data_IF_873198549786
#
_entry.id   IF_873198549786
#
_cell.length_a   1.000
_cell.length_b   1.000
_cell.length_c   1.000
_cell.angle_alpha   90.00
_cell.angle_beta   90.00
_cell.angle_gamma   90.00
#
_symmetry.space_group_name_H-M   'P 1'
#
loop_
_entity.id
_entity.type
_entity.pdbx_description
1 polymer ?
#
# COMPACT_ATOMS: atom_id res chain seq x y z
N UNK A 1 15.93 21.19 20.21
CA UNK A 1 14.66 21.25 19.84
C UNK A 1 13.65 19.91 18.73
N UNK A 2 13.03 19.68 18.75
CA UNK A 2 12.21 18.81 17.93
C UNK A 2 12.02 19.42 16.42
N UNK A 3 12.42 18.76 15.42
CA UNK A 3 12.08 19.39 13.92
C UNK A 3 10.39 19.00 13.95
N UNK A 4 9.68 20.44 13.72
CA UNK A 4 8.15 20.74 12.92
C UNK A 4 7.73 20.18 11.73
N UNK A 5 7.08 18.86 11.76
CA UNK A 5 6.96 17.97 10.49
C UNK A 5 5.12 18.48 10.16
N UNK A 6 5.45 18.96 8.51
CA UNK A 6 3.56 19.21 8.30
C UNK A 6 3.42 17.73 7.27
N UNK A 7 2.73 16.72 7.48
CA UNK A 7 1.90 15.73 6.83
C UNK A 7 1.06 15.83 6.20
N UNK A 8 1.18 16.11 4.85
CA UNK A 8 -0.25 16.86 3.90
C UNK A 8 -1.04 15.48 3.05
N UNK A 9 -1.86 15.08 3.61
CA UNK A 9 -2.34 13.47 2.86
C UNK A 9 -3.52 14.04 2.44
N UNK A 10 -4.78 12.60 2.46
CA UNK A 10 -6.19 12.50 2.18
C UNK A 10 -6.27 12.65 3.85
N UNK A 11 -7.60 12.08 4.22
CA UNK A 11 -8.24 12.19 5.58
C UNK A 11 -7.66 10.95 6.08
N UNK A 12 -7.05 10.61 7.51
CA UNK A 12 -6.83 9.30 7.55
C UNK A 12 -8.40 8.69 8.17
N UNK A 13 -9.58 8.90 8.11
CA UNK A 13 -10.76 8.20 8.25
C UNK A 13 -10.97 7.59 6.31
N UNK A 14 -10.62 7.85 5.56
CA UNK A 14 -10.60 7.38 4.66
C UNK A 14 -9.83 5.79 4.17
N UNK A 15 -11.19 5.47 3.75
CA UNK A 15 -10.76 3.79 3.61
C UNK A 15 -9.22 3.40 2.37
N UNK A 16 -8.32 2.91 2.56
CA UNK A 16 -7.16 2.37 1.71
C UNK A 16 -5.88 2.49 2.07
N UNK A 17 -5.16 1.83 1.42
CA UNK A 17 -3.57 2.00 2.01
C UNK A 17 -3.01 3.10 2.09
N UNK A 18 -3.04 4.33 0.86
CA UNK A 18 -2.36 5.48 1.71
C UNK A 18 -3.11 6.12 3.07
N UNK A 19 -4.06 6.02 3.46
CA UNK A 19 -4.42 6.43 5.07
C UNK A 19 -3.87 5.41 5.89
N UNK A 20 -3.74 4.50 5.79
CA UNK A 20 -3.40 3.72 6.70
C UNK A 20 -1.59 4.01 7.04
N UNK A 21 -0.95 4.00 5.84
CA UNK A 21 0.35 4.28 5.91
C UNK A 21 0.87 5.41 6.47
N UNK A 22 0.25 6.12 6.31
CA UNK A 22 -0.04 8.01 7.15
C UNK A 22 -0.88 7.57 8.64
N UNK A 23 -1.20 7.16 8.85
CA UNK A 23 -1.94 6.79 10.28
C UNK A 23 -0.81 6.06 11.10
N UNK A 24 0.18 4.80 10.88
CA UNK A 24 0.93 4.08 10.92
C UNK A 24 1.85 4.94 11.22
N UNK A 25 2.48 5.92 10.66
CA UNK A 25 3.47 7.20 10.96
C UNK A 25 3.07 7.88 11.92
N UNK A 26 1.99 8.48 12.04
CA UNK A 26 1.55 9.56 12.79
C UNK A 26 1.11 8.54 14.21
N UNK A 27 1.06 7.21 14.41
CA UNK A 27 0.95 6.58 15.87
C UNK A 27 2.57 6.00 16.03
N UNK A 28 3.24 6.52 15.43
CA UNK A 28 4.83 5.65 15.59
C UNK A 28 5.49 6.43 16.78
N UNK A 29 5.62 5.73 17.58
CA UNK A 29 6.33 5.96 19.50
C UNK A 29 7.73 7.34 18.65
N UNK A 30 8.32 6.40 17.97
CA UNK A 30 10.17 6.80 17.90
C UNK A 30 9.88 8.32 16.94
N UNK A 31 9.14 8.55 15.63
CA UNK A 31 8.88 9.37 14.79
C UNK A 31 8.31 10.69 15.77
N UNK A 32 7.31 10.66 16.77
CA UNK A 32 6.93 11.46 17.93
C UNK A 32 7.90 11.72 19.24
N UNK A 33 8.70 10.58 19.21
CA UNK A 33 9.94 11.43 20.15
C UNK A 33 11.00 11.99 19.07
N UNK A 34 11.30 11.94 18.00
CA UNK A 34 12.13 12.48 17.29
C UNK A 34 11.56 13.75 16.71
N UNK A 35 10.38 14.23 16.52
CA UNK A 35 9.68 15.21 15.78
C UNK A 35 8.30 15.55 16.11
N UNK A 36 7.58 16.85 16.05
CA UNK A 36 6.18 17.13 16.11
C UNK A 36 5.90 17.26 15.27
N UNK A 37 4.80 16.05 15.01
CA UNK A 37 4.13 16.10 13.37
C UNK A 37 3.21 16.91 13.50
N UNK A 38 2.37 17.48 12.48
CA UNK A 38 1.25 17.66 12.15
C UNK A 38 0.49 17.42 11.18
N UNK A 39 -0.57 17.00 11.25
CA UNK A 39 -1.44 16.28 9.95
C UNK A 39 -2.15 17.41 9.61
N UNK A 40 -2.49 17.47 7.97
CA UNK A 40 -3.23 18.28 6.90
C UNK A 40 -3.41 17.43 5.97
N UNK A 41 -5.07 17.52 6.36
CA UNK A 41 -5.94 16.89 5.78
C UNK A 41 -6.40 17.69 4.15
N UNK A 42 -5.78 17.24 2.97
CA UNK A 42 -5.59 18.02 1.96
C UNK A 42 -7.46 17.91 1.37
N UNK A 43 -8.14 16.91 1.51
CA UNK A 43 -9.58 16.79 1.32
C UNK A 43 -10.26 15.44 2.46
N UNK A 44 -11.36 15.60 2.49
CA UNK A 44 -12.49 14.19 2.97
C UNK A 44 -13.14 13.90 1.21
N UNK A 45 -12.64 12.21 1.28
CA UNK A 45 -13.20 11.38 0.47
C UNK A 45 -14.88 11.04 0.28
N UNK A 46 -15.13 11.42 1.41
CA UNK A 46 -17.08 11.10 1.75
C UNK A 46 -17.90 12.07 1.09
N UNK A 47 -18.29 11.41 0.17
CA UNK A 47 -19.03 11.91 -0.65
C UNK A 47 -18.72 13.08 -1.78
N UNK A 48 -19.74 13.37 -2.85
CA UNK A 48 -19.68 14.27 -4.16
C UNK A 48 -19.62 15.70 -3.46
N UNK A 49 -20.13 15.97 -2.46
CA UNK A 49 -20.28 17.48 -2.36
C UNK A 49 -19.19 17.58 -0.92
N UNK A 50 -19.16 16.82 -0.14
CA UNK A 50 -18.09 16.86 1.02
C UNK A 50 -16.66 16.66 0.37
N UNK A 51 -16.34 16.21 -0.78
CA UNK A 51 -14.93 16.22 -1.30
C UNK A 51 -14.57 17.41 -1.66
N UNK A 52 -15.32 18.53 -2.45
CA UNK A 52 -15.58 19.55 -3.34
C UNK A 52 -15.28 20.68 -2.35
N UNK A 53 -16.36 20.61 -1.02
CA UNK A 53 -16.02 21.61 -0.24
C UNK A 53 -15.17 21.76 0.79
N UNK A 54 -14.45 20.37 1.46
CA UNK A 54 -13.60 19.97 1.99
C UNK A 54 -11.67 20.30 1.00
N UNK A 55 -12.21 20.21 0.07
CA UNK A 55 -11.21 20.68 -1.12
C UNK A 55 -11.28 22.24 -1.01
N UNK A 56 -12.26 22.78 -1.04
CA UNK A 56 -12.04 24.64 -1.05
C UNK A 56 -11.73 24.50 0.14
N UNK A 57 -12.51 24.73 1.40
CA UNK A 57 -11.78 25.30 2.77
C UNK A 57 -9.82 24.67 2.97
N UNK A 58 -9.93 23.29 3.03
CA UNK A 58 -8.14 23.25 2.93
C UNK A 58 -7.06 24.15 2.38
N UNK A 59 -7.94 24.34 0.70
CA UNK A 59 -7.14 25.35 -0.15
C UNK A 59 -7.26 26.62 0.16
N UNK A 60 -8.21 27.50 0.76
CA UNK A 60 -8.42 28.59 1.39
C UNK A 60 -7.62 28.73 2.76
N UNK A 61 -7.58 27.35 3.94
CA UNK A 61 -6.92 27.57 4.89
C UNK A 61 -5.91 27.42 5.01
N UNK A 62 -5.24 26.51 4.08
CA UNK A 62 -3.72 26.22 4.20
C UNK A 62 -2.72 27.54 3.99
N UNK A 63 -3.00 28.25 3.44
CA UNK A 63 -1.31 29.81 3.17
C UNK A 63 -1.82 30.66 4.61
N UNK A 64 -3.05 30.75 5.26
CA UNK A 64 -3.19 30.84 6.50
C UNK A 64 -2.48 30.27 7.82
N UNK A 65 -2.53 28.95 7.48
CA UNK A 65 -1.79 27.65 8.22
C UNK A 65 0.01 28.42 8.21
N UNK A 66 0.51 28.54 7.07
CA UNK A 66 1.91 28.74 6.54
C UNK A 66 2.45 30.01 7.12
N UNK A 67 1.49 31.30 7.79
CA UNK A 67 1.83 32.46 7.74
C UNK A 67 1.90 32.43 9.30
N UNK A 68 0.91 31.56 10.42
CA UNK A 68 0.75 31.39 11.81
C UNK A 68 1.79 30.50 12.46
N UNK A 69 2.30 29.32 11.66
CA UNK A 69 2.84 28.34 12.00
C UNK A 69 4.05 27.73 11.41
N UNK A 70 5.25 28.12 12.04
CA UNK A 70 6.62 27.64 11.15
C UNK A 70 6.83 26.01 11.11
N UNK A 71 7.20 25.41 9.82
CA UNK A 71 7.88 24.46 9.54
C UNK A 71 8.78 23.64 9.54
N UNK A 72 9.95 23.28 9.79
CA UNK A 72 10.95 22.77 8.93
C UNK A 72 11.14 21.37 7.96
N UNK A 73 9.90 21.18 7.87
CA UNK A 73 9.54 20.16 6.50
C UNK A 73 7.94 19.69 6.63
N UNK A 74 8.19 19.67 5.24
CA UNK A 74 6.81 19.24 4.54
C UNK A 74 6.74 17.91 3.73
N UNK A 75 5.92 16.94 4.52
CA UNK A 75 6.01 15.24 3.73
C UNK A 75 4.44 15.73 2.74
N UNK A 76 4.46 15.35 1.72
CA UNK A 76 3.69 14.96 1.02
C UNK A 76 2.80 13.56 0.80
N UNK A 77 2.13 13.40 1.02
CA UNK A 77 1.68 11.50 -0.01
C UNK A 77 0.83 11.74 -0.84
N UNK A 78 1.32 11.46 -2.04
CA UNK A 78 0.41 11.52 -3.14
C UNK A 78 0.62 10.64 -3.98
N UNK A 79 -0.46 10.23 -5.13
CA UNK A 79 -0.59 9.52 -6.30
C UNK A 79 -0.65 10.49 -7.59
N UNK A 80 -0.50 10.08 -8.55
CA UNK A 80 -0.64 10.13 -9.98
C UNK A 80 -2.43 10.88 -10.13
N UNK A 81 -2.37 11.86 -11.61
CA UNK A 81 -3.45 11.99 -11.55
C UNK A 81 -3.77 13.08 -11.23
N UNK A 82 -5.31 13.52 -10.74
CA UNK A 82 -5.74 14.36 -10.02
C UNK A 82 -5.33 14.28 -8.83
N UNK A 83 -4.81 13.61 -8.18
CA UNK A 83 -4.02 13.70 -6.91
C UNK A 83 -2.83 14.91 -6.98
N UNK A 84 -1.94 14.55 -8.16
CA UNK A 84 -0.57 14.98 -8.11
C UNK A 84 -0.92 16.33 -8.55
N UNK A 85 -2.01 16.66 -9.40
CA UNK A 85 -2.97 18.08 -9.28
C UNK A 85 -3.03 18.84 -7.98
N UNK A 86 -3.70 18.30 -7.15
CA UNK A 86 -3.86 18.87 -5.88
C UNK A 86 -2.77 18.97 -5.23
N UNK A 87 -1.87 18.06 -4.93
CA UNK A 87 -0.67 18.41 -4.43
C UNK A 87 0.05 19.43 -5.26
N UNK A 88 0.37 19.80 -6.15
CA UNK A 88 1.19 21.04 -6.56
C UNK A 88 0.29 22.32 -5.93
N UNK A 89 -0.56 21.92 -6.08
CA UNK A 89 -1.19 23.43 -4.96
C UNK A 89 -0.89 23.84 -3.93
N UNK A 90 -0.60 22.95 -2.82
CA UNK A 90 0.33 22.86 -1.70
C UNK A 90 1.69 22.88 -2.31
N UNK A 91 2.36 22.43 -2.67
CA UNK A 91 3.76 22.70 -2.95
C UNK A 91 4.23 24.21 -3.47
N UNK A 92 3.51 24.31 -3.98
CA UNK A 92 3.09 26.05 -4.61
C UNK A 92 3.53 27.28 -3.32
N UNK A 93 2.46 27.02 -2.42
CA UNK A 93 3.03 27.92 -1.13
C UNK A 93 3.84 27.13 -0.41
N UNK A 94 4.45 26.07 0.04
CA UNK A 94 4.65 25.56 0.50
C UNK A 94 6.57 26.17 0.05
N UNK A 95 6.39 26.40 -1.07
CA UNK A 95 7.98 27.03 -1.45
C UNK A 95 7.85 28.56 -1.69
N UNK A 96 6.64 29.04 -1.56
CA UNK A 96 6.53 30.64 -1.25
C UNK A 96 7.11 31.07 0.23
N UNK A 97 6.62 29.87 1.15
CA UNK A 97 7.33 29.97 2.51
C UNK A 97 8.49 29.16 2.28
N UNK A 98 9.89 28.96 1.68
CA UNK A 98 10.91 28.27 1.59
C UNK A 98 10.82 27.24 2.72
N UNK A 99 9.60 26.30 2.94
CA UNK A 99 9.68 24.97 3.43
C UNK A 99 10.08 23.63 2.82
N UNK A 100 11.03 22.72 3.08
CA UNK A 100 11.52 21.79 2.29
C UNK A 100 10.77 20.74 1.98
N UNK A 101 10.46 20.06 0.99
CA UNK A 101 9.37 19.37 0.51
C UNK A 101 9.83 18.35 0.09
N UNK A 102 9.51 17.30 0.85
CA UNK A 102 9.73 15.69 0.24
C UNK A 102 8.00 15.31 -0.13
N UNK A 103 7.83 14.47 -1.05
CA UNK A 103 6.81 13.88 -2.26
C UNK A 103 7.20 12.75 -1.81
N UNK A 104 6.11 11.64 -1.35
CA UNK A 104 5.92 10.08 -1.32
C UNK A 104 4.88 9.85 -2.29
N UNK A 105 5.29 9.06 -3.29
CA UNK A 105 4.72 8.10 -4.23
C UNK A 105 3.89 6.88 -3.89
N UNK A 106 2.72 7.15 -4.00
CA UNK A 106 1.94 5.39 -3.57
C UNK A 106 0.98 5.30 -4.61
N UNK A 107 1.46 5.32 -6.48
CA UNK A 107 0.87 5.22 -7.48
C UNK A 107 1.25 3.40 -7.81
N UNK A 108 0.42 3.04 -8.32
CA UNK A 108 0.69 1.33 -8.79
C UNK A 108 1.26 1.64 -10.49
N UNK A 109 0.78 2.57 -11.37
CA UNK A 109 0.46 2.51 -12.56
C UNK A 109 1.47 4.07 -13.07
N UNK A 110 2.82 3.93 -12.92
CA UNK A 110 3.37 5.32 -13.63
C UNK A 110 3.55 5.17 -14.95
N UNK A 111 4.13 4.21 -15.67
CA UNK A 111 4.27 4.09 -16.96
C UNK A 111 2.95 4.68 -17.96
N UNK A 112 1.80 4.12 -17.40
CA UNK A 112 0.39 4.20 -17.97
C UNK A 112 0.21 5.88 -17.70
N UNK A 113 0.37 6.20 -16.61
CA UNK A 113 -0.08 7.46 -16.20
C UNK A 113 0.77 8.44 -17.23
N UNK A 114 2.16 8.32 -17.40
CA UNK A 114 3.06 9.26 -18.31
C UNK A 114 2.67 8.79 -19.99
N UNK A 115 2.35 7.76 -20.51
CA UNK A 115 2.18 7.13 -21.54
C UNK A 115 0.57 8.24 -22.37
N UNK A 116 -0.31 8.13 -20.95
CA UNK A 116 -1.53 9.28 -21.59
C UNK A 116 -1.58 10.40 -21.52
N UNK A 117 0.27 10.89 -21.48
CA UNK A 117 0.38 12.28 -21.24
C UNK A 117 0.97 13.01 -22.71
N UNK A 118 0.11 14.06 -22.99
CA UNK A 118 0.74 14.67 -24.31
C UNK A 118 2.60 15.65 -23.84
N UNK A 119 3.19 15.72 -24.92
CA UNK A 119 4.20 16.05 -24.23
C UNK A 119 4.31 17.72 -23.42
N UNK A 120 4.04 18.75 -23.25
CA UNK A 120 3.33 19.23 -22.76
C UNK A 120 2.98 19.13 -21.25
N UNK A 121 2.35 18.14 -20.93
CA UNK A 121 1.81 17.80 -20.06
C UNK A 121 2.94 16.88 -19.13
N UNK A 122 3.81 16.36 -19.74
CA UNK A 122 4.95 15.37 -19.11
C UNK A 122 5.99 16.52 -19.16
N UNK A 123 6.55 17.21 -19.76
CA UNK A 123 7.04 18.53 -19.04
C UNK A 123 6.57 18.99 -18.10
N UNK A 124 5.31 19.61 -17.59
CA UNK A 124 4.56 20.49 -16.53
C UNK A 124 5.01 19.18 -14.91
N UNK A 125 5.12 17.90 -15.65
CA UNK A 125 5.06 16.89 -14.22
C UNK A 125 6.45 16.60 -13.88
N UNK A 126 7.18 16.81 -15.17
CA UNK A 126 8.97 16.45 -14.30
C UNK A 126 9.23 17.99 -13.93
N UNK A 127 8.72 19.14 -14.41
CA UNK A 127 8.89 20.19 -14.12
C UNK A 127 8.80 20.26 -11.98
N UNK A 128 7.29 19.69 -11.89
CA UNK A 128 6.81 19.66 -10.67
C UNK A 128 7.41 19.21 -9.82
N UNK A 129 7.64 17.60 -10.45
CA UNK A 129 8.45 17.11 -9.30
C UNK A 129 9.95 17.32 -9.28
N UNK A 130 10.83 18.21 -10.27
CA UNK A 130 12.01 19.26 -10.16
C UNK A 130 11.75 20.15 -8.59
N UNK A 131 10.56 20.29 -8.28
CA UNK A 131 10.66 21.56 -7.56
C UNK A 131 10.48 21.03 -5.73
N UNK A 132 10.55 19.52 -6.09
CA UNK A 132 10.78 18.77 -4.58
C UNK A 132 12.25 18.49 -3.85
N UNK A 133 12.33 18.75 -2.95
CA UNK A 133 14.04 18.43 -2.39
C UNK A 133 14.21 17.27 -2.33
N UNK A 134 13.00 16.30 -2.15
CA UNK A 134 13.00 14.83 -2.06
C UNK A 134 11.76 14.13 -2.80
N UNK A 135 12.11 13.26 -3.17
CA UNK A 135 10.97 12.04 -3.71
C UNK A 135 11.15 10.96 -3.40
N UNK A 136 10.16 9.88 -3.06
CA UNK A 136 10.26 9.06 -2.34
C UNK A 136 9.09 8.20 -3.13
N UNK A 137 9.35 6.91 -3.46
CA UNK A 137 8.72 5.54 -3.81
C UNK A 137 9.37 4.56 -2.94
N UNK A 138 7.79 3.85 -3.08
CA UNK A 138 7.88 2.28 -2.54
C UNK A 138 8.65 1.00 -2.44
N UNK A 139 9.24 1.12 -3.73
CA UNK A 139 10.23 -0.08 -3.71
C UNK A 139 11.57 -0.12 -5.03
N UNK A 140 12.43 -0.60 -5.05
CA UNK A 140 13.76 -0.37 -5.78
C UNK A 140 13.31 -0.51 -7.57
N UNK A 141 12.34 -1.31 -8.14
CA UNK A 141 11.62 -1.44 -9.04
C UNK A 141 11.32 -0.12 -9.34
N UNK A 142 10.41 0.70 -8.58
CA UNK A 142 9.73 2.10 -9.03
C UNK A 142 11.00 3.16 -9.30
N UNK A 143 11.99 3.19 -8.53
CA UNK A 143 13.02 4.08 -8.57
C UNK A 143 13.59 4.05 -10.17
N UNK A 144 13.74 2.94 -10.49
CA UNK A 144 14.05 3.02 -12.09
C UNK A 144 12.98 3.96 -12.78
N UNK A 145 12.26 3.31 -12.64
CA UNK A 145 10.82 3.95 -13.42
C UNK A 145 10.97 5.50 -13.25
N UNK A 146 11.10 5.76 -11.75
CA UNK A 146 11.08 7.57 -12.02
C UNK A 146 11.60 8.23 -12.27
N UNK A 147 12.89 7.26 -12.25
CA UNK A 147 14.43 8.29 -12.13
C UNK A 147 14.19 8.86 -14.24
N UNK A 148 13.97 7.07 -14.95
CA UNK A 148 14.14 7.28 -16.08
C UNK A 148 12.87 8.44 -16.85
N UNK A 149 11.48 8.30 -16.29
CA UNK A 149 10.43 9.40 -16.64
C UNK A 149 10.45 10.42 -16.02
N UNK A 150 11.15 11.04 -14.59
CA UNK A 150 11.43 12.41 -14.36
C UNK A 150 12.31 13.00 -14.37
N UNK A 151 13.94 12.09 -15.05
CA UNK A 151 15.22 12.73 -14.88
C UNK A 151 15.44 13.49 -13.75
N UNK A 152 15.16 12.48 -12.54
CA UNK A 152 15.57 13.16 -10.93
C UNK A 152 15.42 12.05 -9.92
N UNK A 153 16.68 12.10 -9.08
CA UNK A 153 17.09 11.07 -8.41
C UNK A 153 15.53 10.65 -7.35
N UNK A 154 15.28 9.35 -7.25
CA UNK A 154 14.21 8.94 -6.09
C UNK A 154 14.90 7.83 -4.87
N UNK A 155 14.44 7.90 -3.67
CA UNK A 155 14.46 7.30 -2.73
C UNK A 155 13.79 6.19 -2.80
N UNK A 156 13.81 5.10 -1.95
CA UNK A 156 13.23 4.22 -1.53
C UNK A 156 12.30 4.37 0.24
N UNK A 157 11.19 4.25 0.00
CA UNK A 157 10.40 4.64 1.69
C UNK A 157 9.32 3.35 1.74
N UNK A 158 9.42 2.22 1.95
CA UNK A 158 8.67 1.26 2.04
C UNK A 158 7.20 1.68 2.93
N UNK A 159 5.98 1.05 2.59
CA UNK A 159 5.12 1.21 3.42
C UNK A 159 5.13 0.65 4.82
N UNK A 160 5.35 0.80 5.79
CA UNK A 160 5.20 0.48 7.05
C UNK A 160 4.26 0.08 7.60
N UNK A 161 4.51 -0.97 8.25
CA UNK A 161 3.48 -1.95 8.85
C UNK A 161 3.67 -2.28 10.03
N UNK A 162 2.94 -1.83 11.47
CA UNK A 162 3.22 -2.34 12.66
C UNK A 162 3.19 -4.05 12.76
N UNK A 163 4.01 -4.39 13.78
CA UNK A 163 4.41 -5.62 13.98
C UNK A 163 3.07 -6.44 14.45
N UNK A 164 2.13 -7.04 13.91
CA UNK A 164 1.22 -7.72 14.28
C UNK A 164 1.29 -8.93 14.88
N UNK A 165 0.48 -9.31 16.21
CA UNK A 165 0.47 -10.30 17.40
C UNK A 165 -0.62 -10.63 17.34
N UNK A 166 -0.42 -12.26 16.93
CA UNK A 166 -1.70 -12.66 17.00
C UNK A 166 -1.73 -13.76 17.20
N UNK A 167 -2.35 -15.25 17.96
CA UNK A 167 -2.71 -15.90 17.87
C UNK A 167 -3.25 -17.05 17.20
N UNK A 168 -2.93 -17.93 15.92
CA UNK A 168 -3.26 -18.68 15.60
C UNK A 168 -4.30 -19.52 16.27
N UNK A 169 -5.43 -19.74 15.45
CA UNK A 169 -7.05 -20.17 15.43
C UNK A 169 -6.05 -22.24 14.50
N UNK A 170 -6.55 -23.12 15.14
CA UNK A 170 -6.31 -24.25 14.14
C UNK A 170 -7.61 -25.05 13.83
N UNK A 171 -7.38 -25.45 12.68
CA UNK A 171 -8.43 -25.80 11.81
C UNK A 171 -7.80 -26.90 10.78
N UNK A 172 -8.87 -27.70 10.66
CA UNK A 172 -8.53 -28.68 10.05
C UNK A 172 -8.26 -28.85 7.94
N UNK A 173 -8.53 -27.39 7.78
CA UNK A 173 -8.56 -26.80 6.27
C UNK A 173 -7.83 -25.75 6.02
N UNK A 174 -7.19 -26.02 4.91
CA UNK A 174 -6.34 -24.96 4.26
C UNK A 174 -6.68 -23.95 4.23
N UNK A 175 -6.82 -22.72 4.45
CA UNK A 175 -7.81 -20.79 4.40
C UNK A 175 -6.39 -20.38 3.83
N UNK A 176 -6.93 -19.75 2.47
CA UNK A 176 -6.97 -19.35 1.60
C UNK A 176 -7.04 -17.62 2.02
N UNK A 177 -6.55 -16.73 2.21
CA UNK A 177 -7.12 -15.36 2.60
C UNK A 177 -6.76 -14.53 1.50
N UNK A 178 -7.62 -13.85 0.39
CA UNK A 178 -8.11 -12.22 -0.61
C UNK A 178 -8.09 -11.20 0.40
N UNK A 179 -6.97 -10.07 0.88
CA UNK A 179 -7.52 -8.74 1.12
C UNK A 179 -7.51 -8.10 0.34
N UNK A 180 -8.24 -6.99 -0.50
CA UNK A 180 -8.08 -6.79 -1.47
C UNK A 180 -9.73 -5.80 -1.61
N UNK A 181 -9.57 -4.60 -2.62
CA UNK A 181 -10.56 -4.39 -3.55
C UNK A 181 -10.99 -5.33 -4.48
N UNK A 182 -12.23 -6.05 -4.40
CA UNK A 182 -13.28 -6.62 -5.36
C UNK A 182 -12.89 -6.10 -6.74
N UNK A 183 -11.81 -6.03 -7.55
CA UNK A 183 -11.54 -6.02 -8.93
C UNK A 183 -11.00 -6.56 -9.64
N UNK A 184 -10.54 -6.04 -10.94
CA UNK A 184 -9.97 -6.95 -12.11
C UNK A 184 -8.54 -6.48 -11.76
N UNK A 185 -8.39 -5.58 -11.71
CA UNK A 185 -7.28 -5.00 -11.13
C UNK A 185 -6.23 -5.79 -9.97
N UNK A 186 -7.12 -6.71 -9.21
CA UNK A 186 -6.66 -7.57 -7.96
C UNK A 186 -6.49 -8.90 -8.53
N UNK A 187 -6.96 -9.00 -9.54
CA UNK A 187 -7.05 -10.48 -10.09
C UNK A 187 -7.87 -11.67 -9.04
N UNK A 188 -9.05 -10.55 -8.65
CA UNK A 188 -10.10 -11.57 -7.74
C UNK A 188 -10.85 -12.44 -8.68
N UNK A 189 -11.00 -12.22 -9.93
CA UNK A 189 -12.07 -13.40 -10.65
C UNK A 189 -10.88 -14.54 -11.02
N UNK A 190 -9.69 -14.31 -11.51
CA UNK A 190 -8.64 -15.14 -11.81
C UNK A 190 -8.00 -16.02 -10.28
N UNK A 191 -8.68 -15.57 -9.33
CA UNK A 191 -8.64 -16.24 -7.81
C UNK A 191 -9.54 -17.58 -7.93
N UNK A 192 -10.90 -16.71 -8.01
CA UNK A 192 -11.64 -17.69 -7.65
C UNK A 192 -11.84 -18.60 -9.21
N UNK A 193 -11.37 -18.24 -10.52
CA UNK A 193 -11.08 -19.26 -11.30
C UNK A 193 -10.10 -20.77 -11.27
N UNK A 194 -8.98 -20.31 -10.44
CA UNK A 194 -8.30 -20.64 -10.18
C UNK A 194 -8.53 -21.94 -9.03
N UNK A 195 -9.37 -20.85 -7.95
CA UNK A 195 -9.81 -22.17 -7.28
C UNK A 195 -10.68 -23.32 -7.75
N UNK A 196 -11.68 -23.14 -8.51
CA UNK A 196 -12.26 -23.62 -8.67
C UNK A 196 -11.59 -25.19 -10.05
N UNK A 197 -10.64 -24.73 -10.12
CA UNK A 197 -9.53 -25.75 -11.10
C UNK A 197 -8.83 -26.16 -10.00
N UNK A 198 -8.50 -25.67 -9.01
CA UNK A 198 -7.36 -26.85 -8.18
C UNK A 198 -7.85 -28.03 -6.85
N UNK A 199 -7.35 -29.06 -7.00
CA UNK A 199 -7.67 -30.30 -6.74
C UNK A 199 -7.37 -30.18 -5.15
N UNK A 200 -7.86 -28.71 -4.62
CA UNK A 200 -7.56 -28.52 -3.19
C UNK A 200 -9.14 -29.08 -2.27
N UNK A 201 -9.47 -30.58 -1.94
CA UNK A 201 -10.48 -30.90 -1.21
C UNK A 201 -10.66 -30.18 -0.29
N UNK A 202 -9.03 -30.02 0.72
CA UNK A 202 -9.48 -29.27 2.12
C UNK A 202 -8.83 -28.30 2.05
N UNK A 203 -9.59 -27.38 1.38
CA UNK A 203 -9.06 -26.06 1.24
C UNK A 203 -10.28 -24.87 1.67
N UNK A 204 -10.23 -23.84 1.34
CA UNK A 204 -11.04 -22.86 1.82
C UNK A 204 -10.56 -21.61 1.30
N UNK A 205 -11.17 -20.49 0.70
CA UNK A 205 -11.51 -19.34 0.47
C UNK A 205 -11.88 -18.20 1.19
N UNK A 206 -11.13 -17.36 1.71
CA UNK A 206 -12.02 -16.51 2.56
C UNK A 206 -11.46 -15.31 1.93
N UNK A 207 -12.45 -13.97 1.67
CA UNK A 207 -12.17 -13.39 0.92
C UNK A 207 -12.75 -11.40 1.51
N UNK A 208 -12.13 -10.40 1.93
CA UNK A 208 -12.11 -9.47 2.49
C UNK A 208 -11.83 -8.08 1.70
N UNK A 209 -13.05 -7.68 1.38
CA UNK A 209 -12.63 -6.28 0.86
C UNK A 209 -14.12 -5.57 0.12
N UNK A 210 -13.69 -4.10 -0.24
CA UNK A 210 -14.98 -3.86 -1.32
C UNK A 210 -14.98 -3.94 -2.64
N UNK A 211 -16.35 -3.63 -3.10
CA UNK A 211 -16.84 -3.96 -4.58
C UNK A 211 -17.77 -4.49 -4.48
N UNK A 212 -18.17 -5.37 -5.73
CA UNK A 212 -19.69 -5.75 -6.02
C UNK A 212 -19.24 -7.35 -5.33
N UNK A 213 -19.63 -7.42 -4.28
CA UNK A 213 -20.19 -8.41 -3.54
C UNK A 213 -20.80 -9.85 -4.12
N UNK A 214 -22.07 -9.21 -4.75
CA UNK A 214 -22.86 -9.61 -4.98
C UNK A 214 -22.15 -11.04 -6.72
N UNK A 215 -21.57 -9.82 -7.29
CA UNK A 215 -21.09 -10.35 -8.55
C UNK A 215 -20.25 -11.71 -8.04
N UNK A 216 -19.53 -11.41 -6.80
CA UNK A 216 -18.49 -12.53 -6.08
C UNK A 216 -19.09 -13.72 -6.18
N UNK A 217 -20.35 -13.55 -5.51
CA UNK A 217 -21.57 -14.67 -4.88
C UNK A 217 -22.06 -15.12 -6.42
N UNK A 218 -22.23 -14.79 -7.39
CA UNK A 218 -22.90 -15.18 -8.96
C UNK A 218 -21.76 -15.75 -9.39
N UNK A 219 -20.84 -15.59 -9.14
CA UNK A 219 -19.00 -16.22 -10.15
C UNK A 219 -18.81 -17.38 -9.25
N UNK A 220 -19.07 -17.25 -7.68
CA UNK A 220 -18.76 -18.49 -6.63
C UNK A 220 -19.80 -19.34 -6.80
N UNK A 221 -20.69 -19.37 -7.23
CA UNK A 221 -22.45 -20.23 -7.72
C UNK A 221 -22.05 -21.00 -9.09
N UNK A 222 -22.07 -20.19 -10.09
CA UNK A 222 -21.52 -20.34 -11.64
C UNK A 222 -20.42 -21.78 -11.44
N UNK A 223 -19.28 -21.30 -10.78
CA UNK A 223 -18.08 -21.92 -10.60
C UNK A 223 -18.05 -23.50 -9.64
N UNK A 224 -19.50 -23.29 -8.89
CA UNK A 224 -19.48 -24.43 -7.71
C UNK A 224 -18.73 -24.25 -6.56
N UNK A 225 -18.44 -23.48 -6.37
CA UNK A 225 -17.17 -23.37 -5.45
C UNK A 225 -17.84 -22.38 -4.01
N UNK A 226 -19.13 -22.05 -4.00
CA UNK A 226 -19.89 -21.07 -3.25
C UNK A 226 -19.75 -22.00 -1.77
N UNK A 227 -19.85 -23.17 -1.61
CA UNK A 227 -19.80 -24.15 0.19
C UNK A 227 -18.30 -23.88 0.23
N UNK A 228 -17.10 -23.48 -0.17
CA UNK A 228 -15.66 -23.68 -0.07
C UNK A 228 -15.36 -22.13 0.04
N UNK A 229 -16.06 -20.92 -0.43
CA UNK A 229 -15.91 -19.65 -0.25
C UNK A 229 -16.91 -18.47 0.41
N UNK A 230 -15.91 -18.06 1.57
CA UNK A 230 -16.60 -17.06 2.47
C UNK A 230 -16.21 -15.15 2.23
N UNK A 231 -17.10 -14.96 1.61
CA UNK A 231 -17.00 -13.76 1.78
C UNK A 231 -17.85 -12.95 2.52
N UNK A 232 -16.27 -11.99 3.03
CA UNK A 232 -16.09 -11.07 4.70
C UNK A 232 -17.44 -9.45 3.96
N UNK A 233 -17.13 -9.14 2.59
CA UNK A 233 -17.07 -7.76 2.29
C UNK A 233 -15.74 -6.92 3.27
N UNK A 234 -16.24 -5.66 3.51
CA UNK A 234 -14.89 -4.87 3.43
C UNK A 234 -15.38 -4.91 5.46
N UNK A 235 -13.70 -5.00 6.33
CA UNK A 235 -13.70 -5.50 7.42
C UNK A 235 -13.15 -4.05 8.31
N UNK A 236 -13.41 -4.33 9.43
CA UNK A 236 -12.02 -3.44 10.45
C UNK A 236 -10.81 -3.73 10.92
N UNK A 237 -10.22 -3.00 11.73
CA UNK A 237 -9.15 -3.83 12.14
C UNK A 237 -9.00 -4.88 12.88
N UNK A 238 -10.10 -5.01 13.74
CA UNK A 238 -10.57 -6.13 14.70
C UNK A 238 -10.57 -7.77 13.55
N UNK A 239 -11.92 -7.08 12.74
CA UNK A 239 -12.03 -8.30 11.52
C UNK A 239 -10.92 -8.82 11.35
N UNK A 240 -9.93 -7.87 10.87
CA UNK A 240 -8.93 -8.22 10.30
C UNK A 240 -7.86 -8.84 11.13
N UNK A 241 -7.55 -8.60 12.23
CA UNK A 241 -6.53 -9.29 13.38
C UNK A 241 -7.72 -11.27 13.40
N UNK A 242 -8.61 -10.89 13.57
CA UNK A 242 -9.51 -12.24 13.31
C UNK A 242 -9.46 -12.93 12.05
N UNK A 243 -9.83 -12.31 10.79
CA UNK A 243 -9.41 -12.96 9.75
C UNK A 243 -7.52 -13.69 9.83
N UNK A 244 -6.87 -12.97 9.85
CA UNK A 244 -5.50 -13.20 9.67
C UNK A 244 -4.80 -14.74 10.92
N UNK A 245 -6.17 -14.39 12.02
CA UNK A 245 -5.67 -15.79 12.71
C UNK A 245 -6.37 -17.38 12.39
N UNK A 246 -7.28 -17.45 11.63
CA UNK A 246 -7.50 -18.22 10.65
C UNK A 246 -6.86 -18.72 8.80
N UNK A 247 -5.71 -17.89 9.10
CA UNK A 247 -5.30 -17.79 7.57
C UNK A 247 -3.93 -18.54 8.22
N UNK A 248 -4.09 -19.68 6.67
CA UNK A 248 -2.74 -19.87 6.29
C UNK A 248 -1.89 -19.63 5.48
N UNK A 249 -2.43 -18.99 4.31
CA UNK A 249 -1.49 -18.34 2.99
C UNK A 249 -2.25 -17.07 2.68
N UNK A 250 -1.89 -16.37 1.99
CA UNK A 250 -2.18 -14.69 2.01
C UNK A 250 -2.51 -15.03 0.18
N UNK A 251 -3.50 -14.76 -0.43
CA UNK A 251 -3.38 -14.48 -2.17
C UNK A 251 -3.72 -13.42 -2.15
N UNK A 252 -3.00 -12.59 -3.78
CA UNK A 252 -2.85 -11.51 -3.87
C UNK A 252 -2.55 -11.35 -5.69
N UNK A 253 -3.14 -12.30 -6.54
CA UNK A 253 -2.70 -12.26 -8.35
C UNK A 253 -2.76 -10.83 -8.60
N UNK A 254 -2.84 -9.84 -8.14
CA UNK A 254 -3.04 -8.07 -9.06
C UNK A 254 -2.19 -8.11 -10.54
N UNK A 255 -3.11 -7.32 -10.99
CA UNK A 255 -2.49 -7.06 -12.49
C UNK A 255 -0.90 -5.54 -12.05
N UNK A 256 -1.50 -4.89 -10.68
CA UNK A 256 -0.75 -4.06 -10.52
C UNK A 256 -1.27 -3.42 -9.46
N UNK A 257 0.10 -3.16 -8.50
CA UNK A 257 0.29 -2.58 -7.30
C UNK A 257 1.53 -1.51 -7.10
N UNK A 258 1.41 -0.94 -6.14
CA UNK A 258 2.76 0.01 -5.35
C UNK A 258 3.47 -0.74 -4.71
N UNK A 259 3.20 -1.67 -3.25
CA UNK A 259 3.86 -2.03 -2.71
C UNK A 259 2.51 -2.49 -1.73
N UNK A 260 1.38 -3.68 -1.76
CA UNK A 260 0.27 -4.19 -1.24
C UNK A 260 0.59 -3.90 0.65
N UNK A 261 -0.29 -3.26 1.05
CA UNK A 261 -0.45 -3.71 2.32
C UNK A 261 -0.31 -4.64 2.95
N UNK A 262 -1.75 -5.49 2.48
CA UNK A 262 -1.93 -6.92 2.35
C UNK A 262 -0.70 -7.92 2.58
N UNK A 263 -0.06 -7.92 1.81
CA UNK A 263 1.37 -8.87 1.86
C UNK A 263 1.97 -8.48 2.95
N UNK A 264 2.59 -6.92 3.26
CA UNK A 264 3.11 -6.65 4.54
C UNK A 264 2.23 -7.14 5.40
N UNK A 265 1.32 -7.13 5.83
CA UNK A 265 0.46 -7.45 7.17
C UNK A 265 0.46 -9.19 7.07
N UNK A 266 0.37 -9.78 5.86
CA UNK A 266 1.03 -10.79 6.01
C UNK A 266 2.02 -11.56 6.44
N UNK A 267 2.98 -10.52 6.18
CA UNK A 267 4.42 -11.07 6.36
C UNK A 267 4.83 -10.60 8.40
N UNK A 268 3.94 -9.92 8.40
CA UNK A 268 3.92 -9.70 9.90
C UNK A 268 3.54 -10.20 10.95
N UNK A 269 2.58 -11.43 10.45
CA UNK A 269 2.28 -12.59 11.09
C UNK A 269 2.57 -14.15 10.70
N UNK A 270 3.72 -13.62 9.89
CA UNK A 270 4.43 -14.93 9.19
C UNK A 270 3.76 -15.60 8.66
N UNK A 271 2.95 -15.08 7.43
CA UNK A 271 1.82 -16.12 6.43
C UNK A 271 3.16 -16.25 5.73
N UNK A 272 3.16 -17.02 4.67
CA UNK A 272 3.96 -17.21 3.32
C UNK A 272 2.65 -16.67 2.05
N UNK A 273 2.54 -16.18 0.84
CA UNK A 273 2.27 -15.77 -0.06
C UNK A 273 2.43 -15.92 -1.18
N UNK A 274 0.65 -15.73 -2.01
CA UNK A 274 0.88 -16.17 -3.60
C UNK A 274 0.86 -15.22 -3.96
N UNK A 275 1.13 -14.47 -4.68
CA UNK A 275 1.24 -13.18 -5.37
C UNK A 275 2.45 -12.89 -6.89
N UNK A 276 1.37 -11.78 -7.36
CA UNK A 276 2.16 -12.16 -8.65
C UNK A 276 3.83 -10.56 -8.91
N UNK A 277 4.85 -10.48 -9.68
CA UNK A 277 5.71 -9.97 -9.51
C UNK A 277 5.34 -8.49 -10.33
N UNK A 278 4.50 -7.63 -9.72
CA UNK A 278 4.22 -6.43 -10.08
C UNK A 278 4.34 -5.11 -8.79
N UNK A 279 4.87 -4.03 -9.83
CA UNK A 279 5.15 -3.51 -8.65
C UNK A 279 6.36 -3.30 -7.88
N UNK A 280 6.38 -2.64 -6.58
CA UNK A 280 7.47 -3.07 -5.59
C UNK A 280 7.14 -4.92 -4.81
N UNK A 281 6.52 -5.66 -5.62
CA UNK A 281 5.87 -6.49 -4.65
C UNK A 281 7.77 -7.58 -4.88
N UNK A 282 8.50 -7.70 -5.47
CA UNK A 282 9.36 -8.33 -5.36
C UNK A 282 10.58 -8.11 -4.26
N UNK A 283 10.39 -6.46 -3.92
CA UNK A 283 11.39 -6.04 -2.66
C UNK A 283 10.51 -7.02 -1.07
N UNK A 284 9.59 -7.17 -1.30
CA UNK A 284 8.91 -8.16 0.12
C UNK A 284 8.99 -9.43 -0.36
N UNK A 285 8.96 -10.19 -1.91
CA UNK A 285 8.51 -11.34 -1.66
C UNK A 285 9.42 -12.06 -2.90
N UNK A 286 10.41 -12.66 -2.07
CA UNK A 286 11.40 -13.82 -2.92
C UNK A 286 10.64 -14.88 -3.62
N UNK A 287 10.68 -15.66 -4.90
CA UNK A 287 9.75 -16.97 -4.81
C UNK A 287 10.65 -17.77 -4.45
N UNK A 288 9.79 -18.87 -4.04
CA UNK A 288 10.11 -19.41 -3.07
C UNK A 288 11.28 -19.62 -1.84
N UNK A 289 11.00 -18.39 -1.62
CA UNK A 289 11.58 -18.14 -0.26
C UNK A 289 10.61 -17.49 0.75
N UNK A 290 9.80 -16.64 0.49
CA UNK A 290 8.81 -16.16 1.29
C UNK A 290 7.46 -16.37 1.10
N UNK A 291 7.12 -16.86 -0.26
CA UNK A 291 6.14 -17.27 -0.85
C UNK A 291 6.22 -17.96 -2.26
N UNK A 292 5.01 -18.03 -3.14
CA UNK A 292 5.29 -18.30 -4.79
C UNK A 292 4.59 -17.21 -5.28
N UNK A 293 5.45 -16.45 -6.64
CA UNK A 293 5.36 -15.56 -7.59
C UNK A 293 4.37 -16.58 -8.60
N UNK A 294 3.66 -15.94 -9.10
CA UNK A 294 2.58 -15.89 -10.25
C UNK A 294 2.44 -14.98 -10.94
N UNK A 295 2.89 -15.41 -12.47
CA UNK A 295 2.26 -14.42 -13.88
C UNK A 295 0.82 -13.86 -13.48
N UNK A 296 0.32 -12.66 -13.38
CA UNK A 296 -0.83 -11.97 -13.36
C UNK A 296 -1.66 -12.48 -14.64
N UNK A 297 -2.79 -12.72 -14.39
CA UNK A 297 -3.92 -13.63 -15.17
C UNK A 297 -3.77 -14.95 -15.43
N UNK A 298 -2.63 -15.62 -14.68
CA UNK A 298 -2.40 -16.87 -14.94
C UNK A 298 -3.39 -17.64 -14.39
N UNK A 299 -4.10 -18.19 -14.44
CA UNK A 299 -4.99 -18.95 -13.91
C UNK A 299 -4.47 -20.04 -13.35
N UNK A 300 -3.53 -21.12 -14.31
CA UNK A 300 -3.20 -22.65 -14.05
C UNK A 300 -2.02 -22.30 -13.19
N UNK A 301 -0.93 -21.53 -13.18
CA UNK A 301 -0.14 -21.19 -12.46
C UNK A 301 -0.79 -20.90 -10.79
N UNK A 302 -1.70 -19.93 -10.91
CA UNK A 302 -2.31 -19.71 -9.45
C UNK A 302 -2.98 -20.74 -8.94
N UNK A 303 -3.70 -21.95 -9.67
CA UNK A 303 -4.56 -23.08 -9.17
C UNK A 303 -2.89 -24.21 -8.96
N UNK A 304 -1.65 -23.97 -9.56
CA UNK A 304 -0.76 -24.93 -8.99
C UNK A 304 -0.17 -24.71 -7.51
N UNK A 305 -0.05 -23.32 -7.43
CA UNK A 305 0.15 -22.45 -6.13
C UNK A 305 -0.78 -23.01 -5.07
N UNK A 306 -1.85 -23.09 -5.06
CA UNK A 306 -2.92 -23.20 -4.15
C UNK A 306 -2.50 -24.82 -3.59
N UNK A 307 -2.68 -25.49 -5.13
CA UNK A 307 -2.81 -27.07 -4.49
C UNK A 307 -1.27 -27.27 -3.64
N UNK A 308 -0.29 -26.94 -4.18
CA UNK A 308 0.88 -26.78 -3.61
C UNK A 308 1.18 -26.71 -1.83
N UNK A 309 0.77 -25.16 -1.88
CA UNK A 309 1.03 -24.90 -0.36
C UNK A 309 -0.67 -25.55 0.20
N UNK A 310 -2.03 -26.16 -0.43
CA UNK A 310 -2.92 -27.18 0.29
C UNK A 310 -1.81 -27.97 0.88
N UNK A 311 -1.12 -28.23 0.09
CA UNK A 311 -0.58 -30.30 0.90
C UNK A 311 0.70 -30.16 1.34
N UNK A 312 1.17 -28.86 1.36
CA UNK A 312 2.60 -28.79 1.84
C UNK A 312 3.03 -27.86 3.15
N UNK A 313 2.19 -28.28 4.37
CA UNK A 313 2.24 -27.52 5.32
C UNK A 313 4.02 -27.57 5.77
N UNK A 314 5.10 -28.24 5.57
CA UNK A 314 6.48 -27.84 5.77
C UNK A 314 6.83 -26.60 5.09
N UNK A 315 6.35 -26.38 3.63
CA UNK A 315 6.50 -24.97 3.02
C UNK A 315 5.83 -23.93 3.42
N UNK A 316 4.64 -24.35 3.67
CA UNK A 316 3.77 -22.90 4.59
C UNK A 316 4.73 -22.11 5.48
N UNK A 317 5.52 -23.10 6.45
CA UNK A 317 5.80 -22.70 7.94
C UNK A 317 6.89 -22.52 7.54
N UNK A 318 8.31 -22.59 6.93
CA UNK A 318 9.49 -22.40 6.20
C UNK A 318 8.74 -20.90 5.32
N UNK A 319 8.42 -20.94 4.47
CA UNK A 319 8.00 -19.50 3.88
C UNK A 319 7.42 -18.41 4.93
N UNK A 320 6.74 -18.42 5.79
CA UNK A 320 5.96 -17.65 6.89
C UNK A 320 7.14 -17.05 7.78
N UNK A 321 8.12 -18.52 8.01
CA UNK A 321 9.07 -17.92 8.85
C UNK A 321 9.89 -17.12 8.09
N UNK A 322 10.81 -17.10 7.25
CA UNK A 322 11.20 -16.65 6.07
C UNK A 322 10.79 -15.08 5.69
N UNK A 323 9.42 -14.81 5.68
CA UNK A 323 8.74 -13.54 5.46
C UNK A 323 8.47 -13.07 6.48
N UNK A 324 7.78 -13.87 7.94
CA UNK A 324 8.62 -12.56 9.10
C UNK A 324 9.95 -12.03 9.59
N UNK A 325 11.20 -12.61 8.83
CA UNK A 325 12.55 -12.35 9.27
C UNK A 325 12.71 -10.73 8.38
N UNK A 326 12.19 -11.29 6.83
CA UNK A 326 12.46 -9.95 6.36
C UNK A 326 11.45 -9.20 6.54
N UNK A 327 9.91 -9.16 7.26
CA UNK A 327 9.34 -7.97 7.47
C UNK A 327 9.64 -7.62 8.77
N UNK A 328 10.68 -7.84 9.24
CA UNK A 328 10.97 -6.90 10.74
C UNK A 328 12.44 -6.67 10.11
N UNK A 329 13.09 -6.72 9.40
CA UNK A 329 14.63 -6.33 9.05
C UNK A 329 14.11 -4.75 7.64
N UNK A 330 13.13 -4.49 7.14
CA UNK A 330 12.44 -4.11 6.24
C UNK A 330 11.49 -3.06 6.37
N UNK A 331 10.41 -3.60 6.63
CA UNK A 331 8.75 -3.20 6.95
C UNK A 331 8.38 -2.88 7.77
N UNK A 332 8.69 -3.60 9.13
CA UNK A 332 8.23 -2.90 10.49
C UNK A 332 7.91 -1.31 10.72
N UNK A 333 7.31 -0.95 10.79
CA UNK A 333 7.10 0.53 11.60
C UNK A 333 8.46 1.33 12.33
N UNK A 334 9.05 0.81 13.29
CA UNK A 334 10.12 1.62 13.56
C UNK A 334 11.40 1.20 12.90
N UNK A 335 11.75 0.77 11.69
CA UNK A 335 12.47 0.75 10.79
C UNK A 335 12.51 1.83 9.41
N UNK A 336 10.87 1.57 9.46
CA UNK A 336 10.84 2.30 8.22
C UNK A 336 10.66 4.30 8.84
N UNK A 337 10.19 3.92 9.79
CA UNK A 337 10.33 5.59 11.11
C UNK A 337 11.79 6.49 11.05
N UNK A 338 12.68 5.29 11.59
CA UNK A 338 13.95 5.53 11.40
C UNK A 338 14.45 5.90 9.66
N UNK A 339 14.10 5.30 8.87
CA UNK A 339 15.18 5.78 7.61
C UNK A 339 14.31 7.34 7.57
N UNK A 340 12.58 7.37 7.72
CA UNK A 340 11.93 8.57 7.24
C UNK A 340 12.59 9.98 8.08
N UNK A 341 12.99 9.23 9.15
CA UNK A 341 13.42 10.30 10.35
C UNK A 341 14.93 10.86 9.70
N UNK A 342 15.90 9.99 9.24
CA UNK A 342 17.06 10.25 8.34
C UNK A 342 16.92 11.54 7.46
N UNK A 343 15.64 11.02 6.34
CA UNK A 343 15.84 11.90 5.49
C UNK A 343 15.06 13.34 6.04
N UNK A 344 14.28 13.44 7.10
CA UNK A 344 13.73 14.86 7.63
C UNK A 344 15.17 15.66 8.23
N UNK A 345 15.96 14.67 8.72
CA UNK A 345 17.36 15.46 9.47
C UNK A 345 17.98 16.08 8.28
N UNK A 346 18.30 15.20 7.16
CA UNK A 346 19.24 15.89 5.95
C UNK A 346 18.57 17.03 5.19
N UNK A 347 17.39 17.12 5.46
CA UNK A 347 16.65 18.24 4.61
C UNK A 347 16.75 19.66 5.66
N UNK A 348 17.01 18.91 7.24
CA UNK A 348 16.86 20.03 8.28
C UNK A 348 18.06 20.76 8.09
N UNK A 349 19.40 20.03 8.06
CA UNK A 349 20.90 19.83 8.54
C UNK A 349 21.26 21.48 7.25
N UNK A 350 20.45 21.20 6.46
CA UNK A 350 21.15 21.95 4.82
C UNK A 350 20.51 23.68 5.16
N UNK A 351 19.71 23.51 6.09
CA UNK A 351 19.34 25.20 5.84
C UNK A 351 19.57 25.73 7.36
#
# INVERSE_FOLDING_TARGET
MKNKILVISVSNKAKGGVASVVTTFMDNDFLNKEHDIEYFHSHNPSGWGNKYFSLLISAIYFPFLLLFKRFNVAHIHGSLKGSFQRKSYFLFWLRLFSIPTVYQCHAAQVDKFFDNLNSKQKSRVINTFKKYELCLCLGTSWVKEFERLTDRNWNVLFNPVPEIKLNKVQHDTCNFTFMGELSQRKGIKDLLNAFALSPCDNARLLIAGNGNIQEIHDLCSTLKIADKVEVLGWIDKEQKLELLSRTDVVVLPSYAEGLPMSILEAMSVGLPVITTPVGAVEDAITHNVHGLLVQPGNIEQISDALNELTHNIGKRIQFGKAAKGKFLECFKDDVVAKKLSAFYAKLTTNN
#
